data_IF_490831476980
#
_entry.id   IF_490831476980
#
_cell.length_a   1.000
_cell.length_b   1.000
_cell.length_c   1.000
_cell.angle_alpha   90.00
_cell.angle_beta   90.00
_cell.angle_gamma   90.00
#
_symmetry.space_group_name_H-M   'P 1'
#
loop_
_entity.id
_entity.type
_entity.pdbx_description
1 polymer ?
#
# COMPACT_ATOMS: atom_id res chain seq x y z
N UNK A 1 -44.89 11.26 -64.17
CA UNK A 1 -43.63 11.60 -64.66
C UNK A 1 -42.29 12.01 -64.04
N UNK A 2 -41.42 10.85 -63.93
CA UNK A 2 -40.04 11.11 -63.32
C UNK A 2 -39.36 11.76 -62.05
N UNK A 3 -39.42 10.69 -61.09
CA UNK A 3 -38.03 10.51 -60.85
C UNK A 3 -37.41 11.12 -59.49
N UNK A 4 -37.08 10.49 -58.88
CA UNK A 4 -35.66 10.37 -58.44
C UNK A 4 -35.13 9.57 -57.31
N UNK A 5 -34.39 8.76 -57.80
CA UNK A 5 -33.28 7.82 -57.00
C UNK A 5 -32.15 8.70 -56.65
N UNK A 6 -31.92 8.46 -55.28
CA UNK A 6 -30.21 8.51 -54.89
C UNK A 6 -29.91 9.51 -53.95
N UNK A 7 -29.72 8.44 -52.66
CA UNK A 7 -28.33 8.70 -51.89
C UNK A 7 -28.63 7.90 -51.11
N UNK A 8 -28.19 6.50 -50.81
CA UNK A 8 -27.76 5.62 -49.54
C UNK A 8 -26.52 5.49 -49.77
N UNK A 9 -25.71 5.75 -48.72
CA UNK A 9 -24.48 4.81 -49.11
C UNK A 9 -23.19 6.24 -48.65
N UNK A 10 -23.41 5.94 -47.19
CA UNK A 10 -22.02 5.56 -46.41
C UNK A 10 -22.31 6.24 -45.09
N UNK A 11 -21.99 5.03 -44.11
CA UNK A 11 -22.26 5.43 -42.69
C UNK A 11 -22.44 3.85 -41.72
N UNK A 12 -22.08 2.96 -42.19
CA UNK A 12 -21.79 1.44 -41.50
C UNK A 12 -19.93 1.21 -41.68
N UNK A 13 -18.98 1.94 -41.77
CA UNK A 13 -17.82 1.75 -41.76
C UNK A 13 -17.00 1.22 -40.16
N UNK A 14 -17.55 2.39 -39.31
CA UNK A 14 -16.54 2.60 -38.13
C UNK A 14 -17.11 1.78 -37.20
N UNK A 15 -18.64 0.85 -37.15
CA UNK A 15 -18.97 0.20 -36.10
C UNK A 15 -18.37 -1.32 -36.01
N UNK A 16 -17.78 -1.41 -37.30
CA UNK A 16 -16.85 -2.85 -37.24
C UNK A 16 -15.99 -3.37 -36.66
N UNK A 17 -15.27 -1.84 -36.39
CA UNK A 17 -13.97 -2.47 -35.98
C UNK A 17 -13.47 -2.73 -34.59
N UNK A 18 -14.40 -2.26 -33.67
CA UNK A 18 -14.67 -2.07 -32.76
C UNK A 18 -15.01 -3.19 -31.42
N UNK A 19 -15.95 -4.27 -32.68
CA UNK A 19 -16.54 -5.21 -32.19
C UNK A 19 -15.18 -6.75 -32.30
N UNK A 20 -14.43 -6.35 -33.74
CA UNK A 20 -13.59 -7.02 -34.00
C UNK A 20 -12.34 -7.32 -32.78
N UNK A 21 -12.25 -6.19 -32.14
CA UNK A 21 -11.22 -6.11 -30.80
C UNK A 21 -11.56 -7.07 -29.70
N UNK A 22 -12.23 -6.72 -29.79
CA UNK A 22 -12.97 -7.33 -28.76
C UNK A 22 -12.86 -8.79 -28.72
N UNK A 23 -13.56 -9.50 -30.05
CA UNK A 23 -14.13 -10.99 -29.97
C UNK A 23 -12.17 -11.52 -30.07
N UNK A 24 -11.11 -10.76 -31.14
CA UNK A 24 -9.77 -11.21 -30.83
C UNK A 24 -9.18 -11.13 -29.55
N UNK A 25 -9.36 -10.41 -28.88
CA UNK A 25 -9.16 -10.55 -27.39
C UNK A 25 -9.29 -11.64 -26.71
N UNK A 26 -10.74 -12.01 -26.91
CA UNK A 26 -11.69 -13.47 -26.18
C UNK A 26 -10.64 -14.56 -26.51
N UNK A 27 -10.71 -14.75 -27.80
CA UNK A 27 -9.96 -15.08 -28.61
C UNK A 27 -8.85 -16.14 -28.30
N UNK A 28 -7.74 -14.44 -28.15
CA UNK A 28 -6.29 -15.21 -27.74
C UNK A 28 -6.63 -16.17 -26.32
N UNK A 29 -6.71 -15.15 -25.31
CA UNK A 29 -7.20 -16.16 -23.95
C UNK A 29 -7.28 -17.52 -24.18
N UNK A 30 -8.57 -17.89 -24.69
CA UNK A 30 -9.18 -19.25 -25.22
C UNK A 30 -7.77 -19.98 -25.64
N UNK A 31 -7.35 -19.42 -26.58
CA UNK A 31 -6.50 -20.16 -27.01
C UNK A 31 -4.99 -20.66 -26.48
N UNK A 32 -4.73 -19.33 -25.45
CA UNK A 32 -3.21 -19.46 -25.21
C UNK A 32 -3.71 -20.59 -23.47
N UNK A 33 -4.96 -20.39 -23.38
CA UNK A 33 -5.56 -21.36 -21.91
C UNK A 33 -5.36 -22.87 -22.24
N UNK A 34 -5.80 -22.94 -23.58
CA UNK A 34 -6.42 -24.91 -23.90
C UNK A 34 -5.33 -25.42 -23.47
N UNK A 35 -3.88 -25.45 -23.41
CA UNK A 35 -3.50 -26.69 -23.03
C UNK A 35 -3.72 -27.06 -21.69
N UNK A 36 -3.95 -25.83 -20.96
CA UNK A 36 -4.21 -25.86 -18.90
C UNK A 36 -5.92 -25.81 -18.86
N UNK A 37 -6.74 -26.52 -19.57
CA UNK A 37 -7.91 -26.24 -19.38
C UNK A 37 -8.49 -27.77 -18.73
N UNK A 38 -8.83 -26.76 -17.41
CA UNK A 38 -9.51 -28.07 -16.24
C UNK A 38 -8.27 -27.87 -14.87
N UNK A 39 -7.18 -27.16 -15.15
CA UNK A 39 -6.18 -27.06 -14.39
C UNK A 39 -7.24 -26.42 -12.80
N UNK A 40 -6.80 -26.27 -11.66
CA UNK A 40 -6.76 -25.17 -10.87
C UNK A 40 -5.32 -25.06 -10.27
N UNK A 41 -5.97 -23.47 -10.65
CA UNK A 41 -4.85 -22.67 -10.28
C UNK A 41 -5.07 -22.01 -8.19
N UNK A 42 -4.07 -21.81 -7.64
CA UNK A 42 -4.77 -21.79 -5.84
C UNK A 42 -3.79 -20.92 -5.60
N UNK A 43 -3.99 -19.46 -5.35
CA UNK A 43 -3.45 -18.46 -4.59
C UNK A 43 -3.70 -17.86 -2.95
N UNK A 44 -3.06 -17.48 -2.45
CA UNK A 44 -2.98 -16.63 -1.33
C UNK A 44 -2.39 -15.51 -1.30
N UNK A 45 -3.35 -14.48 -0.41
CA UNK A 45 -3.10 -12.75 -0.06
C UNK A 45 -3.72 -12.99 0.92
N UNK A 46 -3.24 -11.09 1.53
CA UNK A 46 -3.69 -10.87 2.80
C UNK A 46 -5.26 -10.49 2.40
N UNK A 47 -6.22 -10.33 3.65
CA UNK A 47 -7.80 -9.99 3.61
C UNK A 47 -7.66 -8.70 3.41
N UNK A 48 -7.67 -8.06 1.85
CA UNK A 48 -7.54 -6.60 1.73
C UNK A 48 -8.89 -6.46 0.75
N UNK A 49 -9.65 -5.31 0.42
CA UNK A 49 -10.97 -4.90 -0.34
C UNK A 49 -10.64 -5.15 -1.55
N UNK A 50 -8.99 -5.18 -1.81
CA UNK A 50 -8.87 -5.87 -3.47
C UNK A 50 -8.66 -7.35 -3.46
N UNK A 51 -8.13 -7.80 -2.25
CA UNK A 51 -7.86 -9.74 -2.63
C UNK A 51 -9.63 -9.93 -2.67
N UNK A 52 -10.30 -8.96 -2.20
CA UNK A 52 -11.64 -9.96 -2.00
C UNK A 52 -12.41 -9.64 -3.78
N UNK A 53 -11.91 -8.89 -4.13
CA UNK A 53 -12.36 -8.23 -5.70
C UNK A 53 -11.59 -9.93 -6.85
N UNK A 54 -10.26 -10.30 -6.38
CA UNK A 54 -9.61 -10.86 -6.52
C UNK A 54 -10.54 -12.31 -6.55
N UNK A 55 -11.14 -12.70 -5.53
CA UNK A 55 -11.50 -13.57 -5.15
C UNK A 55 -13.06 -13.63 -5.56
N UNK A 56 -14.09 -12.88 -5.44
CA UNK A 56 -15.38 -12.45 -6.27
C UNK A 56 -15.60 -12.33 -7.51
N UNK A 57 -14.49 -11.71 -8.02
CA UNK A 57 -14.79 -10.76 -9.59
C UNK A 57 -13.64 -11.48 -10.63
N UNK A 58 -12.39 -11.38 -10.13
CA UNK A 58 -11.13 -12.03 -11.19
C UNK A 58 -11.11 -13.08 -11.93
N UNK A 59 -11.50 -13.84 -10.53
CA UNK A 59 -10.94 -15.56 -10.53
C UNK A 59 -12.02 -16.09 -11.36
N UNK A 60 -13.39 -15.83 -11.49
CA UNK A 60 -14.57 -16.59 -11.92
C UNK A 60 -14.53 -15.46 -13.21
N UNK A 61 -14.34 -14.13 -13.20
CA UNK A 61 -14.13 -14.28 -14.76
C UNK A 61 -12.82 -14.60 -15.77
N UNK A 62 -11.57 -14.63 -15.06
CA UNK A 62 -10.81 -15.21 -16.01
C UNK A 62 -11.08 -17.05 -15.51
N UNK A 63 -11.54 -17.84 -14.89
CA UNK A 63 -12.33 -19.19 -15.45
C UNK A 63 -12.87 -19.31 -16.36
N UNK A 64 -14.38 -18.47 -16.34
CA UNK A 64 -15.31 -18.06 -17.25
C UNK A 64 -14.70 -18.25 -18.85
N UNK A 65 -13.29 -17.43 -18.54
CA UNK A 65 -12.89 -17.25 -20.55
C UNK A 65 -11.99 -18.46 -20.61
N UNK A 66 -10.99 -18.55 -19.77
CA UNK A 66 -10.03 -19.62 -19.20
C UNK A 66 -10.13 -21.45 -19.62
N UNK A 67 -10.92 -21.78 -19.04
CA UNK A 67 -11.65 -22.89 -18.09
C UNK A 67 -10.73 -23.09 -17.32
N UNK A 68 -9.77 -22.24 -17.06
CA UNK A 68 -9.26 -22.68 -16.08
C UNK A 68 -9.34 -22.30 -14.54
N UNK A 69 -9.95 -23.19 -13.36
CA UNK A 69 -10.07 -22.72 -12.22
C UNK A 69 -9.09 -21.90 -11.28
N UNK A 70 -9.60 -21.19 -10.61
CA UNK A 70 -8.80 -20.16 -9.23
C UNK A 70 -9.58 -20.74 -8.09
N UNK A 71 -8.77 -20.79 -7.21
CA UNK A 71 -8.85 -21.10 -5.91
C UNK A 71 -8.25 -20.00 -5.19
N UNK A 72 -9.07 -18.89 -4.49
CA UNK A 72 -8.33 -18.05 -3.82
C UNK A 72 -8.30 -18.06 -2.16
N UNK A 73 -7.49 -18.02 -1.54
CA UNK A 73 -7.90 -17.45 -0.05
C UNK A 73 -7.22 -16.45 0.77
N UNK A 74 -8.34 -15.32 1.01
CA UNK A 74 -7.64 -14.20 2.29
C UNK A 74 -7.93 -14.49 3.46
N UNK A 75 -6.88 -14.18 3.74
CA UNK A 75 -6.42 -14.56 5.57
C UNK A 75 -5.74 -13.30 5.87
N UNK A 76 -5.33 -13.08 7.34
CA UNK A 76 -4.53 -12.29 7.90
C UNK A 76 -3.03 -12.39 7.38
N UNK A 77 -2.21 -11.06 7.46
CA UNK A 77 -1.13 -10.53 6.86
C UNK A 77 0.11 -12.06 7.14
N UNK A 78 0.02 -11.81 8.63
CA UNK A 78 0.88 -12.97 9.19
C UNK A 78 0.39 -14.68 8.90
N UNK A 79 -0.76 -15.00 8.59
CA UNK A 79 -1.00 -16.16 8.22
C UNK A 79 -0.39 -16.44 6.52
N UNK A 80 -0.75 -15.16 5.98
CA UNK A 80 -0.43 -15.39 4.57
C UNK A 80 0.83 -15.44 4.10
N UNK A 81 1.37 -15.01 4.88
CA UNK A 81 2.77 -14.78 4.93
C UNK A 81 3.52 -16.11 5.60
N UNK A 82 2.99 -16.76 6.54
CA UNK A 82 3.59 -18.02 7.19
C UNK A 82 3.64 -19.37 5.99
N UNK A 83 2.00 -19.46 5.59
CA UNK A 83 1.84 -19.93 4.56
C UNK A 83 2.57 -20.06 3.35
N UNK A 84 2.52 -18.85 3.05
CA UNK A 84 3.54 -19.37 2.02
C UNK A 84 5.22 -19.25 2.01
N UNK A 85 5.91 -19.12 2.73
CA UNK A 85 7.15 -18.86 2.95
C UNK A 85 7.14 -20.43 3.05
N UNK A 86 6.67 -21.01 3.88
CA UNK A 86 6.47 -23.20 4.96
C UNK A 86 5.97 -23.84 3.47
N UNK A 87 5.31 -23.44 2.05
CA UNK A 87 5.24 -23.98 1.18
C UNK A 87 6.40 -23.93 0.45
N UNK A 88 6.88 -22.86 0.08
CA UNK A 88 8.31 -22.81 -0.52
C UNK A 88 9.41 -23.22 -0.10
N UNK A 89 9.57 -22.84 0.98
CA UNK A 89 10.64 -23.51 2.04
C UNK A 89 10.60 -25.11 2.18
N UNK A 90 9.64 -25.63 2.16
CA UNK A 90 9.05 -27.06 2.30
C UNK A 90 8.62 -27.77 0.51
N UNK A 91 8.95 -26.50 -0.23
CA UNK A 91 8.59 -27.35 -2.11
C UNK A 91 7.75 -28.08 -2.21
N UNK A 92 6.31 -27.91 -1.87
CA UNK A 92 5.41 -28.61 -1.14
C UNK A 92 4.56 -28.20 -2.78
N UNK A 93 4.51 -26.81 -3.16
CA UNK A 93 3.63 -26.67 -4.35
C UNK A 93 2.16 -26.45 -4.23
N UNK A 94 1.76 -25.59 -2.67
CA UNK A 94 0.51 -25.65 -2.17
C UNK A 94 -0.44 -24.79 -3.20
N UNK A 95 0.45 -23.70 -3.47
CA UNK A 95 0.02 -22.30 -3.63
C UNK A 95 0.53 -22.13 -5.10
N UNK A 96 0.00 -21.60 -5.93
CA UNK A 96 0.47 -21.65 -7.64
C UNK A 96 0.58 -20.21 -7.80
N UNK A 97 0.05 -19.49 -7.18
CA UNK A 97 0.38 -17.92 -7.06
C UNK A 97 0.28 -17.20 -5.73
N UNK A 98 0.89 -15.92 -5.08
CA UNK A 98 0.89 -15.60 -3.36
C UNK A 98 1.16 -14.23 -3.69
N UNK A 99 0.36 -13.61 -2.82
CA UNK A 99 0.76 -12.43 -2.67
C UNK A 99 1.94 -11.74 -2.21
N UNK A 100 3.24 -11.32 -2.42
CA UNK A 100 4.16 -10.34 -2.00
C UNK A 100 4.01 -9.01 -1.58
N UNK A 101 4.18 -8.90 -0.57
CA UNK A 101 4.49 -7.72 -0.07
C UNK A 101 5.69 -6.91 -0.31
N UNK A 102 5.82 -5.44 -0.78
CA UNK A 102 7.24 -4.69 -1.00
C UNK A 102 8.07 -5.25 0.24
N UNK A 103 7.83 -5.04 1.40
CA UNK A 103 8.94 -5.74 2.35
C UNK A 103 9.41 -6.91 2.46
N UNK A 104 8.50 -7.83 2.08
CA UNK A 104 8.95 -9.35 2.15
C UNK A 104 9.69 -10.01 0.60
N UNK A 105 9.21 -9.16 -0.47
CA UNK A 105 9.60 -9.77 -1.55
C UNK A 105 11.18 -9.90 -1.70
N UNK A 106 11.81 -9.10 -1.13
CA UNK A 106 13.38 -9.01 -0.85
C UNK A 106 14.11 -10.61 -0.31
N UNK A 107 13.47 -10.78 0.60
CA UNK A 107 13.36 -12.47 1.09
C UNK A 107 13.56 -13.44 0.60
N UNK A 108 12.48 -13.49 -0.37
CA UNK A 108 12.26 -14.39 -1.30
C UNK A 108 12.99 -14.47 -2.42
N UNK A 109 13.36 -13.51 -3.13
CA UNK A 109 14.28 -13.05 -4.10
C UNK A 109 15.65 -13.36 -3.85
N UNK A 110 16.01 -13.12 -2.23
CA UNK A 110 17.22 -14.07 -1.61
C UNK A 110 17.03 -15.19 -1.57
N UNK A 111 16.08 -15.73 -1.44
CA UNK A 111 15.86 -17.16 -1.60
C UNK A 111 15.58 -17.69 -2.77
N UNK A 112 16.13 -17.12 -4.04
CA UNK A 112 15.18 -17.61 -5.68
C UNK A 112 14.02 -18.44 -4.99
N UNK A 113 13.21 -17.62 -4.68
CA UNK A 113 11.43 -18.32 -4.23
C UNK A 113 10.41 -17.98 -5.24
N UNK A 114 10.80 -17.22 -6.08
CA UNK A 114 10.09 -16.62 -6.83
C UNK A 114 10.21 -17.08 -8.45
N UNK A 115 9.51 -17.18 -9.08
CA UNK A 115 9.40 -17.58 -11.09
C UNK A 115 9.90 -15.86 -11.62
N UNK A 116 10.95 -16.10 -12.42
CA UNK A 116 11.01 -14.86 -13.29
C UNK A 116 10.13 -14.76 -14.32
N UNK A 117 9.24 -13.68 -13.87
CA UNK A 117 8.05 -13.43 -15.11
C UNK A 117 8.65 -13.11 -16.48
N UNK A 118 9.54 -12.54 -16.52
CA UNK A 118 10.03 -11.76 -17.63
C UNK A 118 10.85 -13.07 -18.63
N UNK A 119 11.60 -13.49 -18.13
CA UNK A 119 12.19 -14.74 -18.58
C UNK A 119 11.43 -16.25 -19.18
N UNK A 120 10.33 -16.16 -18.51
CA UNK A 120 9.20 -17.26 -18.14
C UNK A 120 8.10 -16.96 -19.63
N UNK A 121 8.16 -15.50 -20.06
CA UNK A 121 7.13 -15.05 -20.91
C UNK A 121 7.92 -15.27 -21.89
N UNK A 122 9.36 -14.61 -21.74
CA UNK A 122 10.15 -15.10 -23.26
C UNK A 122 10.80 -16.59 -24.09
N UNK A 123 10.66 -17.25 -22.92
CA UNK A 123 10.80 -18.94 -22.79
C UNK A 123 9.58 -19.50 -23.88
N UNK A 124 8.22 -18.77 -23.41
CA UNK A 124 6.96 -19.15 -23.94
C UNK A 124 6.26 -18.41 -24.66
N UNK A 125 6.52 -18.01 -25.06
CA UNK A 125 5.58 -16.87 -26.44
C UNK A 125 4.38 -17.27 -26.62
N UNK A 126 3.52 -18.09 -26.64
CA UNK A 126 2.41 -18.93 -26.71
C UNK A 126 1.61 -18.21 -25.93
N UNK A 127 2.14 -18.29 -24.41
CA UNK A 127 0.98 -17.60 -23.40
C UNK A 127 1.53 -16.38 -22.97
N UNK A 128 2.38 -15.55 -24.04
CA UNK A 128 2.83 -14.18 -23.35
C UNK A 128 1.86 -13.30 -24.44
N UNK A 129 0.95 -12.52 -23.45
CA UNK A 129 0.02 -11.79 -23.88
C UNK A 129 0.24 -10.36 -24.61
N UNK A 130 -0.09 -9.86 -25.51
CA UNK A 130 0.16 -8.89 -26.22
C UNK A 130 -0.57 -7.50 -25.73
N UNK A 131 -1.08 -7.79 -24.97
CA UNK A 131 -1.96 -6.73 -23.91
C UNK A 131 -1.18 -6.73 -22.41
N UNK A 132 -0.34 -7.08 -22.28
CA UNK A 132 0.40 -7.47 -21.07
C UNK A 132 1.62 -6.93 -21.55
N UNK A 133 2.04 -5.28 -20.70
CA UNK A 133 2.82 -4.10 -20.41
C UNK A 133 3.49 -3.69 -19.46
N UNK A 134 4.39 -4.22 -18.69
CA UNK A 134 5.09 -3.98 -17.99
C UNK A 134 5.61 -2.45 -17.42
N UNK A 135 5.75 -1.44 -18.68
CA UNK A 135 5.35 0.01 -18.92
C UNK A 135 5.01 0.60 -18.73
N UNK A 136 3.48 -0.28 -18.59
CA UNK A 136 2.27 0.55 -18.34
C UNK A 136 2.30 0.67 -17.00
N UNK A 137 3.00 -0.04 -15.83
CA UNK A 137 2.80 0.20 -14.60
C UNK A 137 3.28 1.27 -14.08
N UNK A 138 2.78 1.83 -12.70
CA UNK A 138 3.54 2.67 -12.50
C UNK A 138 4.91 2.41 -11.73
N UNK A 139 5.89 3.67 -11.35
CA UNK A 139 7.19 3.04 -10.78
C UNK A 139 6.72 1.86 -9.57
N UNK A 140 5.63 1.77 -9.11
CA UNK A 140 5.69 1.21 -7.89
C UNK A 140 6.33 -0.67 -8.41
N UNK A 141 6.29 -0.89 -9.78
CA UNK A 141 6.53 -2.23 -10.43
C UNK A 141 8.11 -2.49 -9.76
N UNK A 142 8.44 -1.59 -9.72
CA UNK A 142 10.34 -1.68 -9.48
C UNK A 142 10.54 -2.09 -8.17
N UNK A 143 9.81 -2.22 -7.06
CA UNK A 143 9.68 -3.20 -5.98
C UNK A 143 9.79 -4.69 -6.05
N UNK A 144 9.05 -4.77 -7.56
CA UNK A 144 9.10 -6.23 -7.63
C UNK A 144 9.82 -6.43 -8.58
N UNK A 145 10.70 -6.26 -9.26
CA UNK A 145 11.88 -6.70 -10.11
C UNK A 145 13.27 -7.32 -9.32
N UNK A 146 13.74 -7.78 -9.77
CA UNK A 146 15.18 -8.13 -9.32
C UNK A 146 16.26 -7.44 -9.35
N UNK A 147 16.73 -7.12 -8.24
CA UNK A 147 17.61 -5.76 -8.28
C UNK A 147 19.10 -6.06 -8.94
N UNK A 148 19.06 -7.33 -9.46
CA UNK A 148 20.47 -7.55 -10.50
C UNK A 148 20.27 -7.46 -12.07
N UNK A 149 18.99 -8.13 -12.03
CA UNK A 149 18.72 -8.63 -13.62
C UNK A 149 17.71 -7.11 -14.11
N UNK A 150 17.14 -6.90 -13.08
CA UNK A 150 15.46 -5.83 -13.88
C UNK A 150 14.85 -6.78 -14.24
N UNK A 151 14.87 -7.82 -13.70
CA UNK A 151 13.28 -8.96 -14.55
C UNK A 151 12.19 -8.89 -13.32
N UNK A 152 10.86 -8.81 -13.93
CA UNK A 152 9.82 -8.84 -13.02
C UNK A 152 9.27 -10.05 -12.49
N UNK A 153 9.52 -10.09 -11.29
CA UNK A 153 9.07 -11.51 -10.10
C UNK A 153 7.72 -11.27 -10.07
N UNK A 154 6.97 -9.74 -9.82
CA UNK A 154 5.53 -9.90 -9.27
C UNK A 154 4.68 -9.14 -10.30
N UNK A 155 3.33 -8.83 -10.29
CA UNK A 155 2.45 -8.65 -11.15
C UNK A 155 2.04 -7.30 -9.91
N UNK A 156 2.06 -6.43 -10.24
CA UNK A 156 1.32 -5.26 -9.25
C UNK A 156 0.17 -5.63 -8.71
N UNK A 157 -0.65 -5.75 -7.56
CA UNK A 157 -1.85 -6.14 -7.37
C UNK A 157 -2.42 -4.53 -6.64
N UNK A 158 -1.79 -3.91 -5.85
CA UNK A 158 -2.31 -2.73 -5.00
C UNK A 158 -1.19 -1.62 -4.76
N UNK A 159 -1.37 -0.36 -4.75
CA UNK A 159 -0.64 0.65 -4.49
C UNK A 159 -1.44 1.58 -3.84
N UNK A 160 -1.11 1.90 -3.13
CA UNK A 160 -1.45 3.24 -2.06
C UNK A 160 -0.01 3.95 -1.53
N UNK A 161 -0.73 5.36 -1.00
CA UNK A 161 0.08 5.93 0.18
C UNK A 161 -0.50 6.02 1.18
N UNK A 162 0.26 6.43 2.40
CA UNK A 162 -0.33 6.55 3.43
C UNK A 162 -0.75 8.12 3.87
N UNK A 163 -1.80 8.82 3.31
CA UNK A 163 -2.19 10.17 3.58
C UNK A 163 -2.30 11.00 4.75
N UNK A 164 -2.29 11.82 5.30
CA UNK A 164 -2.84 13.10 6.21
C UNK A 164 -4.77 12.94 5.60
N UNK A 165 -5.69 12.40 6.61
CA UNK A 165 -6.91 12.37 6.41
C UNK A 165 -7.19 13.55 7.65
N UNK A 166 -8.07 14.67 7.26
CA UNK A 166 -8.94 15.18 8.18
C UNK A 166 -10.67 15.22 8.13
N UNK A 167 -10.94 16.03 9.08
CA UNK A 167 -12.35 15.84 8.77
C UNK A 167 -12.66 17.82 8.55
N UNK A 168 -12.78 17.65 7.03
CA UNK A 168 -13.32 18.84 6.93
C UNK A 168 -13.86 19.58 7.14
N UNK A 169 -15.53 19.06 7.23
CA UNK A 169 -16.57 19.53 7.79
C UNK A 169 -16.37 20.38 8.99
N UNK A 170 -15.24 19.88 10.30
CA UNK A 170 -14.83 20.59 11.18
C UNK A 170 -13.73 21.55 11.28
N UNK A 171 -12.75 21.43 10.04
CA UNK A 171 -11.78 22.67 9.70
C UNK A 171 -12.75 23.60 9.17
N UNK A 172 -13.48 23.07 8.39
CA UNK A 172 -14.28 24.45 7.52
C UNK A 172 -15.71 24.99 8.34
N UNK A 173 -15.60 24.74 9.59
CA UNK A 173 -16.71 24.98 10.59
C UNK A 173 -16.18 26.75 11.02
N UNK A 174 -16.64 27.72 11.13
CA UNK A 174 -16.72 28.96 11.38
C UNK A 174 -16.70 28.97 12.71
N UNK A 175 -17.45 28.56 13.20
CA UNK A 175 -17.23 28.22 15.07
C UNK A 175 -15.95 27.63 15.29
N UNK A 176 -15.37 26.58 15.25
CA UNK A 176 -14.47 25.45 15.29
C UNK A 176 -13.03 26.88 15.08
N UNK A 177 -13.25 27.39 13.41
CA UNK A 177 -11.84 27.91 13.37
C UNK A 177 -11.89 28.99 14.07
N UNK A 178 -13.31 29.93 14.64
CA UNK A 178 -13.01 30.82 16.11
C UNK A 178 -12.34 30.11 17.41
N UNK A 179 -13.01 29.19 17.37
CA UNK A 179 -12.32 28.65 18.69
C UNK A 179 -11.29 28.03 18.94
N UNK A 180 -10.53 27.80 17.54
CA UNK A 180 -9.32 27.45 17.56
C UNK A 180 -8.25 28.21 17.53
N UNK A 181 -8.58 29.55 16.90
CA UNK A 181 -8.03 30.91 16.44
C UNK A 181 -8.13 31.40 18.06
N UNK A 182 -8.94 31.66 18.73
CA UNK A 182 -9.36 32.39 20.10
C UNK A 182 -8.43 31.59 21.08
N UNK A 183 -8.08 30.47 21.20
CA UNK A 183 -7.20 29.59 21.80
C UNK A 183 -6.00 29.59 21.73
N UNK A 184 -5.56 28.94 20.46
CA UNK A 184 -3.76 29.07 19.86
C UNK A 184 -3.49 29.87 19.42
N UNK A 185 -4.41 31.30 18.66
CA UNK A 185 -3.62 32.59 18.23
C UNK A 185 -3.50 32.11 16.42
N UNK A 186 -3.58 30.76 16.33
CA UNK A 186 -3.32 30.38 14.65
C UNK A 186 -4.62 30.24 13.83
N UNK A 187 -4.68 30.01 12.70
CA UNK A 187 -5.75 29.72 11.74
C UNK A 187 -5.56 27.97 11.78
N UNK A 188 -6.99 27.44 12.00
CA UNK A 188 -7.18 26.07 11.47
C UNK A 188 -7.42 25.47 10.52
N UNK A 189 -6.08 24.76 9.78
CA UNK A 189 -5.84 24.36 8.69
C UNK A 189 -5.19 22.51 8.42
N UNK A 190 -5.55 22.17 7.62
CA UNK A 190 -4.49 20.63 8.02
C UNK A 190 -3.08 21.12 8.24
N UNK A 191 -2.75 20.28 8.84
CA UNK A 191 -1.27 20.47 9.49
C UNK A 191 -0.54 20.33 8.21
N UNK A 192 0.62 21.19 8.34
CA UNK A 192 2.24 20.77 7.50
C UNK A 192 3.14 20.39 8.31
N UNK A 193 3.58 20.51 9.59
CA UNK A 193 4.42 20.40 10.71
C UNK A 193 3.74 19.67 11.58
N UNK A 194 4.67 18.98 12.64
CA UNK A 194 4.06 18.54 13.99
C UNK A 194 3.73 19.33 14.75
N UNK A 195 4.54 20.04 15.13
CA UNK A 195 3.75 21.12 16.00
C UNK A 195 2.57 21.58 15.72
N UNK A 196 2.03 21.89 14.64
CA UNK A 196 0.64 22.03 13.75
C UNK A 196 -0.29 20.77 14.19
N UNK A 197 0.24 19.97 14.06
CA UNK A 197 -0.56 18.92 13.92
C UNK A 197 -0.89 18.51 15.71
N UNK A 198 0.09 18.36 16.56
CA UNK A 198 0.08 18.45 17.54
C UNK A 198 -0.91 19.04 18.56
N UNK A 199 -0.81 20.46 18.46
CA UNK A 199 -1.72 21.85 18.55
C UNK A 199 -3.28 21.24 17.89
N UNK A 200 -3.43 20.87 16.84
CA UNK A 200 -4.66 20.71 16.30
C UNK A 200 -5.10 18.99 16.87
N UNK A 201 -4.72 18.42 17.45
CA UNK A 201 -4.87 17.32 17.86
C UNK A 201 -5.29 17.42 19.20
N UNK A 202 -4.55 18.51 20.15
CA UNK A 202 -4.70 18.37 21.62
C UNK A 202 -6.00 19.54 21.49
N UNK A 203 -6.21 20.94 20.69
CA UNK A 203 -7.59 21.39 20.67
C UNK A 203 -8.41 20.65 20.40
N UNK A 204 -8.51 19.42 19.33
CA UNK A 204 -9.91 18.49 19.27
C UNK A 204 -10.24 17.79 20.40
N UNK A 205 -9.23 17.13 20.81
CA UNK A 205 -9.45 16.09 22.11
C UNK A 205 -9.70 16.93 23.29
N UNK A 206 -9.54 18.01 24.13
CA UNK A 206 -10.41 19.10 24.33
C UNK A 206 -11.61 19.40 24.04
N UNK A 207 -11.59 19.95 23.04
CA UNK A 207 -13.09 20.49 22.26
C UNK A 207 -14.25 19.32 21.80
N UNK A 208 -13.48 17.95 21.56
CA UNK A 208 -14.61 16.96 21.30
C UNK A 208 -14.29 16.05 22.97
N UNK A 209 -14.03 16.14 24.58
CA UNK A 209 -14.14 15.67 25.43
C UNK A 209 -15.56 14.86 25.67
N UNK A 210 -16.67 15.96 25.62
CA UNK A 210 -18.19 15.67 25.79
C UNK A 210 -18.84 14.83 24.60
N UNK A 211 -18.13 14.71 23.24
CA UNK A 211 -18.52 14.20 21.85
C UNK A 211 -17.92 12.88 21.66
N UNK A 212 -17.09 12.13 22.41
CA UNK A 212 -16.38 10.94 22.00
C UNK A 212 -15.59 11.18 20.52
N UNK A 213 -15.01 12.50 20.80
CA UNK A 213 -14.18 13.16 19.67
C UNK A 213 -12.34 13.17 20.18
N UNK A 214 -11.88 12.34 19.43
CA UNK A 214 -10.74 12.61 19.55
C UNK A 214 -9.43 13.29 18.90
N UNK A 215 -8.52 14.04 19.06
CA UNK A 215 -7.79 14.64 18.17
C UNK A 215 -7.04 14.34 17.18
N UNK A 216 -7.03 13.29 17.31
CA UNK A 216 -6.39 12.24 16.09
C UNK A 216 -6.53 10.77 16.50
N UNK A 217 -6.29 9.50 15.33
CA UNK A 217 -6.26 8.11 15.64
C UNK A 217 -4.82 7.49 15.24
N UNK A 218 -4.27 6.64 15.74
CA UNK A 218 -2.90 6.41 15.87
C UNK A 218 -2.69 4.95 15.99
N UNK A 219 -2.27 4.59 14.91
CA UNK A 219 -1.78 2.83 15.02
C UNK A 219 -0.68 2.59 16.19
N UNK A 220 -0.97 1.69 16.72
CA UNK A 220 0.75 1.32 17.82
C UNK A 220 0.48 0.18 18.20
N UNK A 221 -0.60 -1.11 18.27
CA UNK A 221 -0.76 -2.01 18.32
C UNK A 221 0.80 -2.95 18.06
N UNK A 222 0.74 -4.20 19.03
CA UNK A 222 1.71 -4.72 18.88
C UNK A 222 1.77 -6.13 17.55
N UNK A 223 0.76 -6.14 18.13
CA UNK A 223 -0.16 -7.68 16.61
C UNK A 223 0.09 -6.64 15.70
N UNK A 224 0.15 -7.70 14.77
CA UNK A 224 0.69 -7.37 13.43
C UNK A 224 1.53 -6.53 12.77
N UNK A 225 2.94 -6.38 14.19
CA UNK A 225 3.91 -5.58 14.35
C UNK A 225 3.11 -4.28 14.07
N UNK A 226 2.40 -4.04 14.01
CA UNK A 226 1.47 -2.46 13.23
C UNK A 226 2.45 -1.38 13.85
N UNK A 227 2.94 -1.61 15.48
CA UNK A 227 3.14 -0.05 16.20
C UNK A 227 4.90 -0.24 15.28
N UNK A 228 5.22 -1.13 14.20
CA UNK A 228 6.67 -1.17 14.10
C UNK A 228 6.80 -0.55 12.75
N UNK A 229 5.64 -0.82 11.89
CA UNK A 229 5.10 -0.04 10.71
C UNK A 229 5.22 0.84 10.84
N UNK A 230 4.50 1.53 11.74
CA UNK A 230 3.56 2.52 11.73
C UNK A 230 5.07 3.42 12.12
N UNK A 231 5.61 3.15 13.14
CA UNK A 231 6.82 4.41 13.51
C UNK A 231 8.26 4.14 12.08
N UNK A 232 8.48 3.22 11.85
CA UNK A 232 9.47 3.34 11.19
C UNK A 232 9.19 3.16 9.24
N UNK A 233 7.91 3.44 9.20
CA UNK A 233 7.29 3.63 7.67
C UNK A 233 6.82 5.29 7.31
N UNK A 234 5.92 5.58 9.00
CA UNK A 234 4.97 6.41 8.60
C UNK A 234 5.68 7.78 9.06
N UNK A 235 6.39 7.40 10.60
CA UNK A 235 6.88 8.58 11.82
C UNK A 235 8.09 8.77 10.91
N UNK A 236 9.28 7.87 11.04
CA UNK A 236 10.16 8.16 11.32
C UNK A 236 10.89 8.99 9.74
N UNK A 237 10.23 8.73 8.56
CA UNK A 237 10.55 9.12 7.27
C UNK A 237 10.01 10.83 7.04
N UNK A 238 9.22 11.24 8.16
CA UNK A 238 8.74 12.49 8.16
C UNK A 238 9.63 13.58 9.49
N UNK A 239 10.61 13.15 10.21
CA UNK A 239 12.35 13.18 10.50
C UNK A 239 13.26 13.13 9.73
N UNK A 240 12.82 12.53 8.70
CA UNK A 240 14.53 12.78 7.68
C UNK A 240 15.15 11.45 8.53
N UNK A 241 14.19 10.10 9.20
CA UNK A 241 15.02 9.12 9.47
C UNK A 241 14.57 7.58 8.42
N UNK A 242 15.48 6.97 7.53
CA UNK A 242 15.14 6.11 6.75
C UNK A 242 15.18 4.93 6.39
N UNK A 243 14.79 3.91 5.49
CA UNK A 243 15.25 2.71 5.67
C UNK A 243 15.02 2.12 7.30
N UNK A 244 14.30 2.14 8.05
CA UNK A 244 14.44 1.73 9.75
C UNK A 244 15.60 2.34 10.42
N UNK A 245 16.12 3.47 9.96
CA UNK A 245 17.36 3.81 10.42
C UNK A 245 18.76 3.19 10.18
N UNK A 246 18.64 1.83 8.89
CA UNK A 246 19.56 1.32 8.96
C UNK A 246 20.49 1.86 7.83
N UNK A 247 21.81 1.63 7.49
CA UNK A 247 22.32 2.14 6.33
C UNK A 247 22.56 1.08 5.38
N UNK A 248 21.70 1.65 4.52
CA UNK A 248 22.16 0.59 3.20
C UNK A 248 22.93 0.01 2.90
N UNK A 249 24.30 0.38 2.94
CA UNK A 249 25.58 -0.23 2.76
C UNK A 249 26.23 -1.06 3.73
N UNK A 250 26.25 -0.63 5.09
CA UNK A 250 27.10 -0.97 5.81
C UNK A 250 26.39 -1.74 7.72
N UNK A 251 24.94 -1.63 6.86
CA UNK A 251 24.06 -2.19 7.58
C UNK A 251 24.06 -1.91 8.93
N UNK A 252 24.55 -0.61 9.13
CA UNK A 252 24.69 0.07 11.23
C UNK A 252 23.64 0.49 11.20
N UNK A 253 23.08 0.14 12.48
CA UNK A 253 21.78 0.52 12.92
C UNK A 253 22.08 1.71 14.09
N UNK A 254 22.69 1.38 14.81
CA UNK A 254 23.24 2.46 15.41
C UNK A 254 23.85 3.62 14.98
N UNK A 255 23.54 4.53 15.47
CA UNK A 255 24.49 6.14 15.29
C UNK A 255 25.98 6.04 15.38
N UNK A 256 26.29 5.44 16.64
CA UNK A 256 27.97 5.12 16.81
C UNK A 256 28.40 4.62 15.82
N UNK A 257 28.19 3.57 14.63
CA UNK A 257 28.32 2.77 13.70
C UNK A 257 27.91 3.25 12.73
N UNK A 258 27.03 4.65 12.27
CA UNK A 258 26.73 5.44 10.83
C UNK A 258 25.45 5.03 10.52
N UNK A 259 24.54 4.25 11.72
CA UNK A 259 22.82 4.07 11.44
C UNK A 259 22.67 5.33 11.82
N UNK A 260 20.80 5.37 11.53
CA UNK A 260 20.04 5.89 12.48
C UNK A 260 18.89 5.77 13.41
N UNK A 261 19.11 4.48 13.88
CA UNK A 261 17.94 3.97 14.54
C UNK A 261 17.48 4.64 15.86
N UNK A 262 18.60 4.86 16.79
CA UNK A 262 18.64 5.34 18.17
C UNK A 262 19.58 7.04 17.67
N UNK A 263 19.11 7.38 16.57
CA UNK A 263 19.74 8.80 16.47
C UNK A 263 18.79 10.20 16.83
N UNK A 264 19.47 11.41 17.45
CA UNK A 264 18.43 12.50 17.52
C UNK A 264 17.34 12.53 17.20
N UNK A 265 17.27 12.67 16.00
CA UNK A 265 15.86 12.62 14.62
C UNK A 265 15.29 11.60 15.06
N UNK A 266 15.55 10.28 15.17
CA UNK A 266 14.48 9.21 15.60
C UNK A 266 14.14 9.04 16.72
N UNK A 267 14.97 9.67 17.88
CA UNK A 267 14.31 9.45 19.52
C UNK A 267 12.81 10.53 19.46
N UNK A 268 13.35 11.85 18.48
CA UNK A 268 12.65 13.12 18.95
C UNK A 268 11.25 12.63 17.87
N UNK A 269 11.50 11.49 16.99
CA UNK A 269 10.16 11.12 16.33
C UNK A 269 9.32 10.16 17.42
N UNK A 270 9.99 9.49 17.37
CA UNK A 270 9.18 8.23 18.94
C UNK A 270 8.85 8.84 19.61
N UNK A 271 9.72 9.70 20.49
CA UNK A 271 9.00 10.87 21.74
C UNK A 271 7.31 11.81 20.77
N UNK A 272 7.54 12.41 20.02
CA UNK A 272 6.58 12.41 19.47
C UNK A 272 5.16 11.79 18.68
N UNK A 273 5.66 10.60 18.38
CA UNK A 273 4.60 9.71 18.26
C UNK A 273 3.58 9.01 19.41
N UNK A 274 4.48 8.74 20.53
CA UNK A 274 4.13 8.59 21.76
C UNK A 274 3.26 9.40 22.26
N UNK A 275 3.94 10.67 22.42
CA UNK A 275 2.81 11.93 22.57
C UNK A 275 1.52 11.74 22.30
N UNK A 276 1.61 12.02 20.81
CA UNK A 276 0.34 11.54 20.25
C UNK A 276 -1.08 11.14 20.97
N UNK A 277 -0.56 9.73 21.75
CA UNK A 277 -1.32 9.05 22.40
C UNK A 277 -2.54 9.60 23.52
N UNK A 278 -1.36 10.55 23.85
CA UNK A 278 -2.37 11.58 24.90
C UNK A 278 -3.53 12.02 24.15
N UNK A 279 -3.82 12.22 23.05
CA UNK A 279 -4.85 12.96 21.96
C UNK A 279 -5.67 11.57 21.11
N UNK A 280 -5.29 10.68 21.36
CA UNK A 280 -5.65 10.04 20.97
C UNK A 280 -6.76 8.78 21.46
N UNK A 281 -7.83 7.91 21.12
CA UNK A 281 -9.02 7.31 21.55
C UNK A 281 -7.80 5.77 22.65
N UNK A 282 -8.18 5.20 24.36
CA UNK A 282 -7.52 4.60 24.58
C UNK A 282 -7.15 3.35 24.23
N UNK A 283 -7.91 2.86 23.36
CA UNK A 283 -7.33 1.57 22.61
C UNK A 283 -6.71 1.65 21.57
N UNK A 284 -5.89 3.34 21.37
CA UNK A 284 -4.66 3.04 20.35
C UNK A 284 -3.87 2.31 20.31
N UNK A 285 -3.17 1.73 21.75
CA UNK A 285 -2.41 0.58 21.88
C UNK A 285 -2.86 -0.41 21.61
N UNK A 286 -3.71 -0.78 21.13
CA UNK A 286 -4.28 -2.19 20.68
C UNK A 286 -4.71 -1.96 19.41
N UNK A 287 -4.43 -0.82 18.66
CA UNK A 287 -5.13 -0.43 17.05
C UNK A 287 -4.18 -0.73 15.93
N UNK A 288 -4.64 -1.54 14.76
CA UNK A 288 -3.93 -1.42 13.96
C UNK A 288 -4.34 -1.07 12.70
N UNK A 289 -3.88 -1.04 11.55
CA UNK A 289 -4.71 -0.36 10.66
C UNK A 289 -6.04 -0.49 10.38
N UNK A 290 -6.47 -1.05 10.47
CA UNK A 290 -8.06 -1.58 10.22
C UNK A 290 -9.27 -0.65 11.53
N UNK A 291 -8.64 -0.94 12.49
CA UNK A 291 -8.90 -0.08 14.08
C UNK A 291 -8.93 1.63 13.85
N UNK A 292 -8.03 1.66 13.10
CA UNK A 292 -7.43 3.14 12.88
C UNK A 292 -8.62 3.69 11.80
N UNK A 293 -9.01 2.60 10.19
CA UNK A 293 -9.43 3.64 9.83
C UNK A 293 -11.19 3.21 10.23
N UNK A 294 -11.62 2.73 10.69
CA UNK A 294 -12.45 2.56 11.73
C UNK A 294 -12.98 3.81 12.81
N UNK A 295 -11.77 3.85 12.95
CA UNK A 295 -11.70 5.06 13.92
C UNK A 295 -12.37 6.41 13.42
N UNK A 296 -11.81 6.57 11.96
CA UNK A 296 -12.21 7.63 11.18
C UNK A 296 -13.35 7.58 10.70
N UNK A 297 -13.04 5.99 10.21
CA UNK A 297 -15.08 6.71 9.55
C UNK A 297 -15.85 6.64 10.40
N UNK A 298 -15.79 6.28 12.00
CA UNK A 298 -16.69 6.34 12.59
C UNK A 298 -17.19 8.26 12.79
N UNK A 299 -16.44 8.79 12.38
CA UNK A 299 -16.32 9.80 13.08
C UNK A 299 -15.38 10.45 14.65
N UNK A 300 -14.92 9.39 15.12
CA UNK A 300 -14.28 9.77 16.74
C UNK A 300 -12.63 10.16 16.41
N UNK A 301 -12.35 10.40 15.51
CA UNK A 301 -10.96 11.35 14.94
C UNK A 301 -11.19 12.92 14.32
N UNK A 302 -10.67 13.50 14.77
CA UNK A 302 -10.54 14.91 13.65
C UNK A 302 -9.48 14.96 12.74
N UNK A 303 -8.53 13.70 12.94
CA UNK A 303 -7.06 13.78 12.02
C UNK A 303 -6.52 12.52 12.41
N UNK A 304 -5.85 12.00 11.02
CA UNK A 304 -5.14 10.79 11.53
C UNK A 304 -4.30 10.52 9.99
N UNK A 305 -3.23 9.35 10.65
CA UNK A 305 -2.46 9.13 9.27
C UNK A 305 -3.16 7.55 9.11
N UNK A 306 -4.08 7.45 7.60
CA UNK A 306 -4.68 6.52 7.66
C UNK A 306 -4.05 5.74 6.46
N UNK A 307 -4.19 4.34 6.07
CA UNK A 307 -4.11 3.50 4.55
C UNK A 307 -4.64 4.02 3.46
N UNK A 308 -3.78 4.55 2.46
CA UNK A 308 -4.76 5.24 1.32
C UNK A 308 -6.04 4.13 0.39
N UNK A 309 -5.53 2.72 0.85
CA UNK A 309 -6.67 1.45 0.70
C UNK A 309 -7.81 1.44 1.31
N UNK A 310 -8.29 2.36 2.57
CA UNK A 310 -9.10 2.52 2.84
C UNK A 310 -10.32 4.20 2.62
N UNK A 311 -8.93 5.14 2.06
CA UNK A 311 -9.93 6.14 1.49
C UNK A 311 -11.09 6.36 0.83
N UNK A 312 -11.27 5.15 -0.39
CA UNK A 312 -12.26 4.94 -0.92
C UNK A 312 -13.49 4.92 0.14
N UNK A 313 -13.85 4.08 0.71
CA UNK A 313 -15.16 3.76 1.88
C UNK A 313 -14.95 4.57 2.31
N UNK A 314 -13.95 4.95 3.10
CA UNK A 314 -14.31 6.16 3.98
C UNK A 314 -15.04 6.99 4.02
N UNK A 315 -14.96 7.38 2.40
CA UNK A 315 -15.35 9.31 1.89
C UNK A 315 -16.51 8.39 1.47
N UNK A 316 -16.85 7.29 0.96
CA UNK A 316 -18.44 7.45 -0.08
C UNK A 316 -18.93 6.05 0.12
N UNK A 317 -18.80 5.23 1.57
CA UNK A 317 -19.70 4.17 1.87
C UNK A 317 -20.51 4.43 3.10
N UNK A 318 -21.83 4.98 2.81
CA UNK A 318 -22.61 5.43 3.85
C UNK A 318 -23.28 4.04 5.28
N UNK A 319 -22.66 3.18 4.60
CA UNK A 319 -23.20 1.93 4.81
C UNK A 319 -22.56 1.91 6.15
N UNK A 320 -20.75 2.25 6.17
CA UNK A 320 -19.48 1.70 6.99
C UNK A 320 -18.81 3.10 7.56
N UNK A 321 -19.54 4.03 7.34
CA UNK A 321 -18.81 5.49 7.30
C UNK A 321 -19.82 6.41 7.61
N UNK A 322 -19.55 7.16 8.91
CA UNK A 322 -20.54 8.58 9.05
C UNK A 322 -19.79 9.75 8.93
N UNK A 323 -19.01 9.77 8.25
CA UNK A 323 -18.03 10.83 7.77
C UNK A 323 -17.52 10.85 5.93
N UNK A 324 -18.65 10.45 5.23
CA UNK A 324 -19.04 10.37 3.92
C UNK A 324 -19.26 11.56 3.60
N UNK A 325 -18.14 12.21 2.48
CA UNK A 325 -18.31 13.73 1.87
C UNK A 325 -17.30 14.71 2.68
N UNK A 326 -16.92 14.45 4.23
CA UNK A 326 -16.53 15.08 5.11
C UNK A 326 -15.05 15.29 5.58
N UNK A 327 -14.55 14.63 4.31
CA UNK A 327 -13.18 13.90 4.17
C UNK A 327 -11.96 14.62 3.45
N UNK A 328 -11.30 15.54 4.30
CA UNK A 328 -10.02 16.27 3.22
C UNK A 328 -8.81 14.95 3.46
N UNK A 329 -8.21 15.11 2.10
CA UNK A 329 -6.77 14.72 2.13
C UNK A 329 -5.23 15.88 1.87
N UNK A 330 -4.56 15.16 2.80
CA UNK A 330 -3.43 16.28 2.67
C UNK A 330 -2.17 15.52 2.66
N UNK A 331 -0.54 15.72 2.51
CA UNK A 331 0.51 15.46 2.73
C UNK A 331 0.71 15.24 4.27
N UNK A 332 1.50 14.29 4.69
CA UNK A 332 1.62 13.65 6.41
C UNK A 332 2.78 15.57 6.66
N UNK A 333 2.35 15.73 7.59
CA UNK A 333 3.14 16.86 8.16
C UNK A 333 4.55 16.27 8.13
N UNK A 334 5.85 17.54 8.07
CA UNK A 334 6.92 16.56 7.86
C UNK A 334 8.09 17.95 9.18
N UNK A 335 9.67 17.47 9.44
CA UNK A 335 10.04 18.54 10.00
C UNK A 335 10.78 19.13 9.01
N UNK A 336 11.42 20.36 9.22
CA UNK A 336 12.07 21.07 8.60
C UNK A 336 13.02 20.99 7.55
N UNK A 337 12.94 21.13 6.28
CA UNK A 337 14.19 20.24 5.25
C UNK A 337 13.51 19.04 4.72
N UNK A 338 12.88 18.24 5.45
CA UNK A 338 12.75 16.67 4.81
C UNK A 338 11.82 17.31 3.71
N UNK A 339 10.84 17.53 3.77
CA UNK A 339 9.81 17.82 2.52
C UNK A 339 10.84 18.47 0.86
N UNK A 340 11.69 19.20 1.54
CA UNK A 340 13.03 19.75 0.37
C UNK A 340 13.98 18.14 0.00
N UNK A 341 13.92 17.53 0.92
CA UNK A 341 14.88 16.43 0.70
C UNK A 341 14.58 15.63 -0.49
N UNK A 342 13.23 15.55 -0.17
CA UNK A 342 11.95 14.42 -0.56
C UNK A 342 11.84 14.89 -2.03
N UNK A 343 11.71 16.30 -2.39
CA UNK A 343 11.32 16.81 -3.49
C UNK A 343 12.53 16.56 -4.48
N UNK A 344 13.97 16.99 -3.84
CA UNK A 344 14.80 16.89 -4.04
C UNK A 344 15.72 15.13 -4.77
N UNK A 345 15.11 13.93 -4.29
CA UNK A 345 15.26 12.53 -4.60
C UNK A 345 16.36 12.49 -3.49
N UNK A 346 16.18 12.97 -2.07
CA UNK A 346 17.44 12.61 -0.86
C UNK A 346 16.76 11.87 -0.03
N UNK A 347 15.33 11.70 0.18
CA UNK A 347 14.53 11.11 1.16
C UNK A 347 13.13 11.11 0.45
N UNK A 348 12.41 10.68 1.69
CA UNK A 348 10.50 10.88 1.22
C UNK A 348 10.14 10.98 2.66
N UNK A 349 8.61 11.15 2.55
CA UNK A 349 7.75 11.82 3.57
C UNK A 349 6.76 10.74 4.12
N UNK A 350 7.05 9.39 3.91
CA UNK A 350 6.26 8.54 4.20
C UNK A 350 6.17 6.85 3.42
N UNK A 351 5.25 6.59 3.89
CA UNK A 351 4.97 5.04 3.44
C UNK A 351 4.43 5.10 1.93
N UNK A 352 5.20 4.55 0.77
CA UNK A 352 4.31 3.56 -0.35
C UNK A 352 3.72 2.55 -0.18
N UNK A 353 3.12 1.63 0.09
CA UNK A 353 2.38 0.81 1.00
C UNK A 353 1.15 -0.15 -0.82
N UNK A 354 1.92 -1.32 -0.24
CA UNK A 354 0.97 -2.20 -1.15
C UNK A 354 1.70 -3.33 -1.87
N UNK A 355 1.02 -4.34 -2.80
CA UNK A 355 1.92 -5.78 -3.30
C UNK A 355 1.75 -6.25 -4.35
N UNK A 356 2.27 -7.73 -4.71
CA UNK A 356 1.97 -8.08 -6.66
C UNK A 356 1.77 -9.27 -5.90
N UNK A 357 1.32 -9.91 -7.13
CA UNK A 357 1.06 -11.24 -7.52
C UNK A 357 2.71 -12.04 -8.00
N UNK A 358 3.35 -12.69 -6.72
CA UNK A 358 4.65 -13.63 -7.80
C UNK A 358 4.06 -14.90 -7.69
N UNK A 359 4.78 -15.86 -8.72
CA UNK A 359 4.35 -17.35 -8.46
C UNK A 359 5.43 -18.12 -7.39
N UNK A 360 5.29 -18.73 -6.81
CA UNK A 360 6.36 -19.52 -6.24
C UNK A 360 7.11 -20.44 -7.51
N UNK A 361 8.37 -20.66 -6.82
CA UNK A 361 9.17 -21.81 -7.09
C UNK A 361 8.70 -22.83 -7.33
N UNK A 362 7.97 -23.49 -6.42
CA UNK A 362 7.52 -24.72 -5.91
C UNK A 362 5.82 -24.84 -6.81
N UNK A 363 5.22 -23.83 -7.70
CA UNK A 363 4.02 -24.55 -8.22
C UNK A 363 4.31 -25.59 -9.34
N UNK A 364 3.09 -25.57 -9.10
CA UNK A 364 2.89 -27.19 -10.02
C UNK A 364 2.42 -26.48 -11.69
N UNK A 365 1.79 -25.45 -11.44
CA UNK A 365 0.67 -25.15 -12.47
C UNK A 365 1.48 -23.36 -13.07
N UNK A 366 2.90 -23.19 -13.27
CA UNK A 366 3.63 -22.22 -13.52
C UNK A 366 2.96 -21.37 -14.68
N UNK A 367 2.75 -22.25 -15.58
CA UNK A 367 1.86 -21.80 -16.77
C UNK A 367 0.55 -20.97 -16.96
N UNK A 368 0.14 -21.63 -16.41
CA UNK A 368 -1.61 -21.46 -16.08
C UNK A 368 -1.53 -19.87 -15.41
N UNK A 369 -0.69 -20.27 -13.82
CA UNK A 369 -0.61 -18.82 -13.24
C UNK A 369 0.20 -17.56 -14.00
N UNK A 370 0.94 -17.78 -14.92
CA UNK A 370 1.60 -16.70 -15.79
C UNK A 370 0.36 -15.98 -16.35
N UNK A 371 -0.60 -16.54 -17.12
CA UNK A 371 -1.86 -16.47 -17.76
C UNK A 371 -2.81 -15.84 -16.95
N UNK A 372 -3.05 -16.04 -15.32
CA UNK A 372 -4.06 -15.35 -14.38
C UNK A 372 -3.11 -14.10 -14.32
N UNK A 373 -1.68 -13.52 -13.81
CA UNK A 373 -0.95 -12.59 -13.35
C UNK A 373 -1.06 -11.89 -14.93
N UNK A 374 -1.03 -12.65 -15.47
CA UNK A 374 -0.74 -11.21 -17.31
C UNK A 374 -2.73 -10.72 -17.35
N UNK A 375 -3.52 -11.60 -17.44
CA UNK A 375 -4.88 -11.40 -17.02
C UNK A 375 -5.39 -10.22 -15.66
N UNK A 376 -5.29 -10.34 -14.74
CA UNK A 376 -5.16 -9.40 -14.14
C UNK A 376 -4.01 -8.13 -14.32
N UNK A 377 -3.03 -7.77 -14.98
CA UNK A 377 -2.32 -6.88 -15.23
C UNK A 377 -3.16 -6.06 -16.67
N UNK A 378 -3.95 -6.56 -17.37
CA UNK A 378 -4.74 -5.68 -18.30
C UNK A 378 -4.77 -4.71 -17.72
N UNK A 379 -5.23 -3.28 -18.48
CA UNK A 379 -5.52 -2.11 -18.25
C UNK A 379 -6.85 -2.25 -17.88
N UNK A 380 -7.58 -2.51 -18.88
CA UNK A 380 -8.97 -3.15 -19.08
C UNK A 380 -9.52 -3.25 -17.28
N UNK A 381 -8.68 -4.69 -17.01
CA UNK A 381 -9.16 -5.10 -15.49
C UNK A 381 -8.64 -3.76 -14.32
N UNK A 382 -7.43 -3.13 -14.90
CA UNK A 382 -7.02 -2.44 -13.77
C UNK A 382 -8.27 -1.06 -13.13
N UNK A 383 -8.64 -0.42 -14.28
CA UNK A 383 -10.15 0.62 -13.88
C UNK A 383 -11.10 0.38 -12.75
N UNK A 384 -11.56 -0.86 -13.18
CA UNK A 384 -12.94 -1.28 -12.23
C UNK A 384 -12.26 -2.14 -10.57
N UNK A 385 -11.32 -2.29 -10.72
CA UNK A 385 -10.40 -2.79 -9.63
C UNK A 385 -10.04 -1.91 -9.07
N UNK A 386 -9.44 -0.69 -9.55
CA UNK A 386 -8.97 0.17 -8.95
C UNK A 386 -10.53 1.05 -8.02
N UNK A 387 -11.08 1.10 -8.53
CA UNK A 387 -12.76 1.53 -8.28
C UNK A 387 -13.09 0.98 -6.87
N UNK A 388 -12.68 -0.38 -7.10
CA UNK A 388 -13.63 -1.19 -5.96
C UNK A 388 -12.45 -1.18 -4.59
N UNK A 389 -11.21 -1.11 -4.92
CA UNK A 389 -10.49 -1.03 -3.67
C UNK A 389 -9.46 0.24 -3.61
N UNK A 390 -9.61 1.39 -4.22
CA UNK A 390 -8.96 2.66 -3.70
C UNK A 390 -7.49 2.40 -4.40
N UNK A 391 -7.26 1.80 -4.92
CA UNK A 391 -5.77 1.60 -5.36
C UNK A 391 -5.10 2.17 -7.21
N UNK A 392 -4.21 2.42 -7.34
CA UNK A 392 -3.55 2.72 -8.49
C UNK A 392 -1.96 2.02 -8.73
N UNK A 393 -2.42 1.38 -9.46
CA UNK A 393 -0.82 0.22 -10.07
C UNK A 393 -1.00 0.60 -11.61
N UNK A 394 -1.70 0.97 -12.32
CA UNK A 394 -1.37 1.58 -13.81
C UNK A 394 -1.30 3.25 -14.23
N UNK A 395 -0.37 3.52 -14.73
CA UNK A 395 -0.27 4.74 -15.44
C UNK A 395 -1.49 5.67 -15.91
N UNK A 396 -1.98 4.96 -16.74
CA UNK A 396 -3.19 4.99 -17.72
C UNK A 396 -4.71 4.87 -16.60
N UNK A 397 -4.46 4.49 -15.59
CA UNK A 397 -5.80 4.39 -14.89
C UNK A 397 -6.07 5.77 -14.02
N UNK A 398 -5.60 6.40 -13.80
CA UNK A 398 -5.42 7.98 -13.43
C UNK A 398 -6.14 9.14 -14.15
N UNK A 399 -6.30 8.63 -15.80
CA UNK A 399 -6.73 9.74 -16.57
C UNK A 399 -8.11 8.63 -17.05
N UNK A 400 -8.32 7.35 -16.36
CA UNK A 400 -10.24 6.62 -16.61
C UNK A 400 -10.91 7.93 -16.17
N UNK A 401 -12.07 8.17 -16.90
CA UNK A 401 -13.27 9.24 -16.65
C UNK A 401 -14.00 9.01 -15.40
N UNK A 402 -13.89 7.61 -15.24
CA UNK A 402 -14.88 6.93 -13.90
C UNK A 402 -13.44 7.52 -12.71
N UNK A 403 -12.32 7.36 -12.78
CA UNK A 403 -11.09 7.25 -11.93
C UNK A 403 -11.46 8.99 -11.42
N UNK A 404 -11.20 9.70 -12.38
CA UNK A 404 -11.14 11.25 -12.29
C UNK A 404 -12.38 11.61 -11.30
N UNK A 405 -13.86 10.89 -11.71
CA UNK A 405 -15.34 11.53 -11.11
C UNK A 405 -15.20 10.62 -9.41
N UNK A 406 -14.51 9.31 -9.72
CA UNK A 406 -14.00 9.10 -8.32
C UNK A 406 -13.28 9.86 -7.54
N UNK A 407 -12.07 10.35 -8.07
CA UNK A 407 -11.23 11.32 -7.04
C UNK A 407 -12.07 12.24 -6.65
N UNK A 408 -13.30 13.10 -7.13
CA UNK A 408 -13.83 14.25 -6.64
C UNK A 408 -14.40 14.30 -5.14
N UNK A 409 -15.20 12.08 -4.80
CA UNK A 409 -15.46 11.97 -3.70
C UNK A 409 -14.54 11.30 -2.96
N UNK A 410 -13.56 11.50 -3.33
CA UNK A 410 -12.17 10.97 -2.38
C UNK A 410 -11.37 12.39 -1.79
N UNK A 411 -11.55 13.22 -2.37
CA UNK A 411 -11.46 14.78 -1.95
C UNK A 411 -9.76 14.76 -2.86
N UNK A 412 -9.48 14.60 -4.09
CA UNK A 412 -8.02 14.24 -4.55
C UNK A 412 -7.52 13.54 -4.31
N UNK A 413 -8.01 12.12 -4.10
CA UNK A 413 -6.75 11.44 -3.05
C UNK A 413 -6.00 10.78 -4.32
N UNK A 414 -6.40 10.33 -5.27
CA UNK A 414 -5.96 9.85 -6.54
C UNK A 414 -5.22 10.39 -7.18
N UNK A 415 -5.51 12.21 -7.05
CA UNK A 415 -4.44 13.12 -7.83
C UNK A 415 -3.53 13.34 -7.09
N UNK A 416 -3.84 13.43 -5.65
CA UNK A 416 -2.36 13.28 -4.26
C UNK A 416 -1.76 12.41 -4.55
N UNK A 417 -2.07 10.96 -5.52
CA UNK A 417 -0.85 10.19 -5.38
C UNK A 417 -0.75 10.15 -6.64
N UNK A 418 -0.93 10.32 -7.54
CA UNK A 418 -0.60 10.50 -8.99
C UNK A 418 0.63 11.53 -9.02
N UNK A 419 0.48 12.75 -8.71
CA UNK A 419 1.04 14.02 -8.35
C UNK A 419 2.24 14.36 -7.60
N UNK A 420 2.04 13.56 -6.21
CA UNK A 420 2.96 13.32 -4.83
C UNK A 420 3.35 12.13 -3.97
N UNK A 421 3.27 11.29 -5.12
CA UNK A 421 3.36 9.48 -4.77
C UNK A 421 4.49 9.30 -4.64
N UNK A 422 5.59 10.17 -5.49
CA UNK A 422 7.36 9.85 -5.58
C UNK A 422 7.80 10.53 -4.67
N UNK A 423 6.77 11.12 -3.96
CA UNK A 423 7.34 11.87 -2.26
C UNK A 423 7.41 10.79 -1.45
N UNK A 424 7.00 9.47 -1.52
CA UNK A 424 6.65 8.25 -0.65
C UNK A 424 7.42 7.52 -1.12
N UNK A 425 7.99 6.46 -0.31
CA UNK A 425 8.98 5.18 -0.70
C UNK A 425 8.33 4.09 -0.05
N UNK A 426 8.81 2.61 -0.43
CA UNK A 426 8.50 1.57 -0.02
C UNK A 426 9.36 1.21 1.09
N UNK A 427 9.22 0.10 1.06
CA UNK A 427 10.31 -0.61 2.55
C UNK A 427 11.46 -0.85 1.94
N UNK A 428 12.92 -0.62 2.50
CA UNK A 428 13.86 -0.70 2.35
C UNK A 428 14.37 -2.02 1.70
N UNK A 429 15.24 -2.33 1.06
CA UNK A 429 15.52 -3.45 -0.11
C UNK A 429 16.44 -4.32 1.32
N UNK A 430 16.00 -4.92 2.42
CA UNK A 430 16.56 -5.91 3.41
C UNK A 430 16.16 -7.13 2.96
N UNK A 431 17.14 -8.30 3.05
CA UNK A 431 16.45 -9.49 2.75
C UNK A 431 16.48 -9.95 4.39
N UNK A 432 16.62 -9.45 5.38
CA UNK A 432 16.92 -9.68 6.63
C UNK A 432 15.19 -8.90 6.99
N UNK A 433 14.37 -8.77 7.19
CA UNK A 433 13.09 -7.61 7.12
C UNK A 433 12.59 -8.95 8.43
N UNK A 434 12.22 -9.72 8.45
CA UNK A 434 11.18 -10.49 9.45
C UNK A 434 12.44 -10.63 10.89
N UNK A 435 13.59 -11.18 10.18
CA UNK A 435 14.70 -11.52 11.69
C UNK A 435 14.92 -9.61 12.29
N UNK A 436 14.77 -8.75 11.84
CA UNK A 436 15.14 -7.45 11.97
C UNK A 436 14.00 -6.98 12.91
N UNK A 437 12.68 -7.09 12.20
CA UNK A 437 11.70 -6.72 12.82
C UNK A 437 11.32 -7.58 14.46
N UNK A 438 11.49 -8.51 14.57
CA UNK A 438 11.41 -9.14 15.83
C UNK A 438 12.12 -9.20 16.38
N UNK A 439 13.58 -8.84 16.28
CA UNK A 439 14.03 -8.57 17.76
C UNK A 439 13.59 -6.91 17.93
N UNK A 440 13.58 -6.08 17.05
CA UNK A 440 13.02 -4.21 17.28
C UNK A 440 11.66 -4.02 17.92
N UNK A 441 10.61 -4.86 17.27
CA UNK A 441 9.51 -4.60 17.26
C UNK A 441 8.72 -4.65 18.89
N UNK A 442 9.43 -5.28 19.37
CA UNK A 442 9.26 -5.14 20.85
C UNK A 442 9.90 -4.10 22.06
N UNK A 443 11.03 -3.54 21.28
CA UNK A 443 11.16 -1.79 22.23
C UNK A 443 10.11 -1.14 21.51
N UNK A 444 10.24 -0.56 20.61
CA UNK A 444 8.82 -0.20 19.94
C UNK A 444 8.00 -0.15 20.74
N UNK A 445 6.92 -1.06 21.30
CA UNK A 445 6.10 -1.50 21.92
C UNK A 445 5.85 -1.01 23.15
N UNK A 446 6.89 -1.66 23.97
CA UNK A 446 7.49 -1.01 25.66
C UNK A 446 7.75 0.49 25.45
N UNK A 447 7.84 1.17 24.73
CA UNK A 447 8.00 2.33 24.79
C UNK A 447 6.21 3.33 24.72
N UNK A 448 5.56 2.35 23.46
CA UNK A 448 4.25 3.16 23.12
C UNK A 448 3.35 2.51 24.72
N UNK A 449 3.98 1.56 25.74
CA UNK A 449 3.13 1.35 26.93
C UNK A 449 3.40 2.38 27.88
N UNK A 450 4.86 2.41 27.99
CA UNK A 450 5.60 3.65 28.92
C UNK A 450 6.09 2.37 30.20
N UNK A 451 6.69 1.37 29.03
CA UNK A 451 7.50 0.37 30.31
C UNK A 451 9.15 1.11 29.65
N UNK A 452 9.40 1.36 29.33
CA UNK A 452 10.67 1.99 28.74
C UNK A 452 10.68 3.36 28.21
N UNK A 453 11.34 4.01 28.51
CA UNK A 453 11.26 5.69 28.14
C UNK A 453 12.11 5.50 26.14
N UNK A 454 11.28 6.22 25.41
CA UNK A 454 11.09 6.25 24.01
C UNK A 454 12.51 6.16 23.59
N UNK A 455 13.62 6.90 24.43
CA UNK A 455 15.16 6.97 23.89
C UNK A 455 15.82 5.74 24.18
N UNK A 456 15.85 5.25 25.41
CA UNK A 456 15.91 4.25 26.17
C UNK A 456 15.36 3.05 24.71
N UNK A 457 14.35 2.45 24.32
CA UNK A 457 13.80 1.75 23.58
C UNK A 457 14.60 1.84 22.36
N UNK A 458 14.92 2.95 21.70
CA UNK A 458 15.62 2.91 20.17
C UNK A 458 17.00 2.62 20.72
N UNK A 459 17.76 2.71 22.02
CA UNK A 459 19.48 2.40 21.88
C UNK A 459 19.20 1.21 21.89
N UNK A 460 17.98 0.34 22.77
CA UNK A 460 17.52 -0.82 22.64
C UNK A 460 17.53 -1.48 21.29
N UNK A 461 16.97 -1.38 20.88
CA UNK A 461 16.11 -1.36 19.43
C UNK A 461 17.71 -1.59 18.41
N UNK A 462 18.02 -0.28 18.42
CA UNK A 462 19.63 -0.48 17.38
C UNK A 462 20.25 -1.12 17.85
N UNK A 463 20.47 -1.55 19.05
CA UNK A 463 21.97 -2.53 19.19
C UNK A 463 21.25 -3.87 19.30
N UNK A 464 19.72 -4.02 19.44
CA UNK A 464 19.71 -5.47 19.12
C UNK A 464 19.31 -5.93 17.69
N UNK A 465 19.35 -5.33 17.18
CA UNK A 465 19.08 -5.23 14.98
C UNK A 465 20.40 -5.59 14.63
N UNK A 466 21.94 -4.28 15.36
CA UNK A 466 23.19 -4.92 14.83
C UNK A 466 23.39 -6.20 15.19
N UNK A 467 23.11 -6.53 16.57
CA UNK A 467 23.61 -7.82 16.85
C UNK A 467 22.88 -8.99 15.77
N UNK A 468 21.47 -8.78 15.46
CA UNK A 468 21.16 -10.07 14.88
C UNK A 468 21.41 -9.77 13.22
N UNK A 469 22.01 -8.31 12.84
CA UNK A 469 22.82 -8.41 11.37
C UNK A 469 24.21 -9.15 11.62
N UNK A 470 24.99 -9.14 12.98
CA UNK A 470 25.93 -9.72 12.52
C UNK A 470 26.01 -11.16 12.85
N UNK A 471 24.74 -11.68 13.72
CA UNK A 471 24.71 -13.44 13.44
C UNK A 471 23.97 -13.93 12.23
N UNK A 472 23.57 -13.26 11.44
CA UNK A 472 22.87 -13.62 10.44
C UNK A 472 24.21 -13.42 9.52
N UNK A 473 25.33 -12.63 9.44
CA UNK A 473 26.08 -12.35 8.81
C UNK A 473 26.44 -10.94 7.84
N UNK A 474 25.15 -10.22 7.47
CA UNK A 474 25.32 -9.07 6.93
C UNK A 474 26.63 -8.05 7.76
N UNK A 475 26.77 -7.73 9.56
CA UNK A 475 27.98 -7.39 9.33
C UNK A 475 29.05 -7.90 10.20
N UNK A 476 30.13 -7.46 10.33
CA UNK A 476 31.15 -8.08 10.91
C UNK A 476 31.73 -7.72 12.62
#
# INVERSE_FOLDING_TARGET
MNSFIKAVGVGCLSLGLWCSTALAQDSWWKTAAQPYQGATIRGISESTPASKYVEQVLGPKFTQETGIKVEFEATSWDQMYDKAIKDMEANTGIYDFVYIEQDIVYTYLARNFLVDITKSLADNAKIASPDFKPENFTTFLNYFKDPKSGDVMGVPMEAFIKPYLYRKDLFDDPAIQKAYKDKTGADLKPATTHEEYTRIAKFFAEYGADKELWGTTVQASSSHPAAFYEFFESVAPTFGVYNWGIDGKTFAATEAHGGQMNSAAAKKALNYWVDLLKYAPPESTSSTWDEVAGTFAAGRAAQGLVYGENAAWIATDESKSTVVGKVGVALPPVEAGVMEAAKAGKGYIGYYDGGAFGIPHSSKNKDASLLFLQYIGQTSVQTDWALAGSRIVMNSTYDDPKIVEQDKKVSGYYTLMRDDGKLFAGAPPFPFHAQVLQVVAPFIYKAIVGEIKPDDALDQAATAAEAELVKLGYRK
#
